data_IF_472773251637
#
_entry.id   IF_472773251637
#
_cell.length_a   1.000
_cell.length_b   1.000
_cell.length_c   1.000
_cell.angle_alpha   90.00
_cell.angle_beta   90.00
_cell.angle_gamma   90.00
#
_symmetry.space_group_name_H-M   'P 1'
#
loop_
_entity.id
_entity.type
_entity.pdbx_description
1 polymer ?
#
# COMPACT_ATOMS: atom_id res chain seq x y z
N UNK A 1 -16.29 -3.83 -34.55
CA UNK A 1 -15.63 -3.99 -33.68
C UNK A 1 -16.73 -3.83 -32.08
N UNK A 2 -17.89 -4.46 -31.81
CA UNK A 2 -19.00 -3.85 -30.84
C UNK A 2 -19.99 -5.10 -30.63
N UNK A 3 -19.68 -5.25 -28.65
CA UNK A 3 -20.36 -6.11 -27.91
C UNK A 3 -19.47 -7.00 -26.55
N UNK A 4 -18.39 -7.39 -26.76
CA UNK A 4 -17.86 -8.00 -26.34
C UNK A 4 -16.52 -7.21 -25.97
N UNK A 5 -16.22 -6.13 -25.66
CA UNK A 5 -15.13 -5.32 -25.18
C UNK A 5 -15.68 -4.24 -24.25
N UNK A 6 -17.09 -3.76 -25.18
CA UNK A 6 -17.85 -2.71 -23.89
C UNK A 6 -18.27 -3.46 -21.81
N UNK A 7 -18.46 -4.56 -22.49
CA UNK A 7 -18.96 -5.05 -21.00
C UNK A 7 -17.89 -5.33 -19.76
N UNK A 8 -17.02 -5.46 -20.16
CA UNK A 8 -15.85 -5.34 -19.22
C UNK A 8 -15.63 -3.86 -19.16
N UNK A 9 -15.64 -2.84 -19.72
CA UNK A 9 -15.49 -1.68 -19.23
C UNK A 9 -16.52 -1.34 -18.51
N UNK A 10 -18.11 -1.43 -19.03
CA UNK A 10 -19.23 -0.72 -18.30
C UNK A 10 -19.24 -1.21 -16.53
N UNK A 11 -18.77 -2.46 -16.83
CA UNK A 11 -19.07 -2.77 -15.14
C UNK A 11 -17.88 -1.42 -14.27
N UNK A 12 -16.59 -0.99 -15.41
CA UNK A 12 -15.97 0.08 -13.88
C UNK A 12 -16.52 1.02 -13.88
N UNK A 13 -17.16 1.54 -15.04
CA UNK A 13 -17.75 2.84 -15.17
C UNK A 13 -18.84 3.30 -13.61
N UNK A 14 -19.14 3.27 -13.42
CA UNK A 14 -19.51 3.87 -11.76
C UNK A 14 -18.40 4.10 -10.96
N UNK A 15 -17.47 3.42 -10.83
CA UNK A 15 -16.02 3.49 -9.53
C UNK A 15 -15.34 4.22 -10.35
N UNK A 16 -15.35 4.49 -11.76
CA UNK A 16 -14.30 5.44 -12.14
C UNK A 16 -15.26 7.31 -12.14
N UNK A 17 -16.43 7.37 -12.59
CA UNK A 17 -17.46 7.83 -11.74
C UNK A 17 -17.05 8.73 -10.61
N UNK A 18 -17.03 7.92 -9.73
CA UNK A 18 -16.40 8.21 -8.17
C UNK A 18 -15.17 8.80 -7.81
N UNK A 19 -14.04 8.39 -9.02
CA UNK A 19 -12.83 8.82 -9.16
C UNK A 19 -12.15 7.73 -7.90
N UNK A 20 -12.67 6.06 -7.74
CA UNK A 20 -12.10 5.18 -7.20
C UNK A 20 -11.49 3.92 -7.87
N UNK A 21 -11.39 4.19 -9.23
CA UNK A 21 -10.91 3.10 -10.27
C UNK A 21 -9.51 3.12 -9.78
N UNK A 22 -8.60 1.96 -10.09
CA UNK A 22 -7.03 1.98 -9.57
C UNK A 22 -6.29 2.46 -10.82
N UNK A 23 -5.47 3.16 -10.63
CA UNK A 23 -4.47 3.90 -12.11
C UNK A 23 -4.87 3.39 -13.18
N UNK A 24 -4.40 1.47 -13.13
CA UNK A 24 -3.99 1.14 -14.65
C UNK A 24 -5.37 0.73 -15.22
N UNK A 25 -6.34 0.19 -14.40
CA UNK A 25 -7.62 0.23 -14.63
C UNK A 25 -8.30 1.66 -15.40
N UNK A 26 -8.22 2.42 -14.74
CA UNK A 26 -8.49 3.69 -15.37
C UNK A 26 -8.03 4.36 -16.31
N UNK A 27 -6.65 4.48 -16.69
CA UNK A 27 -5.94 4.62 -18.33
C UNK A 27 -6.82 3.48 -19.15
N UNK A 28 -7.12 2.30 -18.91
CA UNK A 28 -7.14 1.13 -19.88
C UNK A 28 -8.78 1.71 -20.19
N UNK A 29 -9.63 2.14 -19.27
CA UNK A 29 -11.00 2.81 -19.51
C UNK A 29 -11.22 3.78 -20.20
N UNK A 30 -9.92 4.61 -19.64
CA UNK A 30 -10.09 6.26 -20.33
C UNK A 30 -9.55 5.95 -22.15
N UNK A 31 -8.84 4.68 -22.15
CA UNK A 31 -8.94 4.52 -23.60
C UNK A 31 -10.44 4.04 -24.48
N UNK A 32 -10.72 3.08 -23.69
CA UNK A 32 -11.59 2.81 -24.52
C UNK A 32 -12.95 4.19 -25.03
N UNK A 33 -13.23 4.91 -23.40
CA UNK A 33 -13.87 6.14 -23.60
C UNK A 33 -13.73 6.95 -25.02
N UNK A 34 -12.40 6.91 -25.61
CA UNK A 34 -11.59 8.00 -26.65
C UNK A 34 -12.88 7.00 -27.75
N UNK A 35 -12.94 5.78 -28.04
CA UNK A 35 -12.92 5.31 -28.64
C UNK A 35 -14.82 4.96 -29.13
N UNK A 36 -15.54 5.13 -27.92
CA UNK A 36 -16.73 4.57 -27.37
C UNK A 36 -17.64 5.27 -26.78
N UNK A 37 -18.56 5.72 -27.91
CA UNK A 37 -19.89 7.14 -27.73
C UNK A 37 -20.89 6.55 -26.38
N UNK A 38 -21.20 4.63 -26.61
CA UNK A 38 -22.54 4.66 -25.93
C UNK A 38 -21.87 4.06 -24.63
N UNK A 39 -20.05 4.03 -24.34
CA UNK A 39 -20.00 3.96 -23.05
C UNK A 39 -19.95 5.41 -22.47
N UNK A 40 -19.21 6.42 -23.45
CA UNK A 40 -19.53 7.91 -22.71
C UNK A 40 -20.27 8.37 -22.54
N UNK A 41 -21.48 7.78 -22.89
CA UNK A 41 -22.80 8.29 -23.06
C UNK A 41 -23.29 7.81 -21.44
N UNK A 42 -23.62 6.14 -20.98
CA UNK A 42 -23.24 5.75 -19.55
C UNK A 42 -22.90 6.55 -18.52
N UNK A 43 -21.58 6.98 -18.90
CA UNK A 43 -20.59 7.48 -17.94
C UNK A 43 -21.35 8.91 -18.13
N UNK A 44 -21.74 9.58 -18.40
CA UNK A 44 -22.55 11.16 -18.36
C UNK A 44 -23.42 11.16 -17.59
N UNK A 45 -24.53 9.83 -17.69
CA UNK A 45 -25.21 9.39 -16.59
C UNK A 45 -25.32 9.31 -15.32
N UNK A 46 -24.25 8.54 -15.46
CA UNK A 46 -23.41 7.92 -13.89
C UNK A 46 -22.95 9.08 -13.19
N UNK A 47 -22.47 10.37 -13.65
CA UNK A 47 -21.54 12.33 -13.22
C UNK A 47 -22.69 12.31 -12.57
N UNK A 48 -23.68 12.31 -13.28
CA UNK A 48 -24.79 13.63 -12.53
C UNK A 48 -25.42 12.37 -11.50
N UNK A 49 -25.26 11.54 -10.81
CA UNK A 49 -25.58 10.49 -10.04
C UNK A 49 -24.31 10.60 -8.46
N UNK A 50 -23.09 10.19 -9.15
CA UNK A 50 -22.15 11.26 -8.64
C UNK A 50 -22.04 12.09 -7.80
N UNK A 51 -22.37 13.41 -8.58
CA UNK A 51 -22.19 14.47 -8.02
C UNK A 51 -23.56 14.84 -7.26
N UNK A 52 -24.54 14.12 -7.64
CA UNK A 52 -25.59 14.63 -6.11
C UNK A 52 -25.11 13.63 -4.78
N UNK A 53 -24.61 12.44 -5.36
CA UNK A 53 -24.08 11.80 -3.39
C UNK A 53 -23.02 12.91 -3.12
N UNK A 54 -22.37 13.57 -3.57
CA UNK A 54 -21.02 14.04 -3.37
C UNK A 54 -21.63 15.45 -2.32
N UNK A 55 -22.68 15.36 -2.39
CA UNK A 55 -23.90 16.61 -1.84
C UNK A 55 -24.32 16.00 -0.78
N UNK A 56 -24.90 14.73 -0.37
CA UNK A 56 -25.65 13.78 0.59
C UNK A 56 -24.39 13.42 2.03
N UNK A 57 -23.24 12.93 1.88
CA UNK A 57 -22.44 12.26 2.11
C UNK A 57 -21.54 13.62 2.85
N UNK A 58 -21.70 13.43 4.02
CA UNK A 58 -20.53 13.91 4.85
C UNK A 58 -19.03 14.02 4.44
N UNK A 59 -18.44 14.94 3.65
CA UNK A 59 -16.70 14.73 3.51
C UNK A 59 -16.00 14.59 4.70
N UNK A 60 -15.21 13.78 4.87
CA UNK A 60 -14.28 13.14 5.80
C UNK A 60 -12.84 13.27 4.71
N UNK A 61 -12.22 14.52 5.75
CA UNK A 61 -11.01 14.59 5.09
C UNK A 61 -10.62 13.31 4.49
N UNK A 62 -9.87 13.13 3.16
CA UNK A 62 -8.88 11.66 3.23
C UNK A 62 -7.79 11.81 4.12
N UNK A 63 -7.51 10.64 4.79
CA UNK A 63 -6.20 10.66 5.66
C UNK A 63 -5.20 11.04 5.08
N UNK A 64 -4.81 11.98 5.70
CA UNK A 64 -2.92 12.00 5.34
C UNK A 64 -2.90 10.92 4.81
N UNK A 65 -1.93 11.00 3.60
CA UNK A 65 -1.70 9.78 2.57
C UNK A 65 -0.02 9.75 3.60
N UNK A 66 0.34 8.75 3.96
CA UNK A 66 1.31 9.21 4.54
C UNK A 66 2.98 8.92 3.46
N UNK A 67 2.81 10.05 3.10
CA UNK A 67 4.11 10.44 2.20
C UNK A 67 5.44 9.52 3.11
N UNK A 68 5.46 8.52 1.96
CA UNK A 68 6.35 7.69 2.33
C UNK A 68 7.76 8.12 2.56
N UNK A 69 8.57 8.70 3.66
CA UNK A 69 9.66 9.04 4.56
C UNK A 69 9.86 10.59 4.68
N UNK A 70 8.94 10.71 5.49
CA UNK A 70 10.40 11.05 6.89
C UNK A 70 10.29 9.97 8.02
N UNK A 71 11.72 9.91 7.42
CA UNK A 71 12.91 8.59 8.14
C UNK A 71 12.90 9.44 9.22
N UNK A 72 12.56 8.45 10.51
CA UNK A 72 12.49 8.65 11.60
C UNK A 72 14.16 8.24 12.04
N UNK A 73 14.48 9.79 12.57
CA UNK A 73 15.75 9.37 12.83
C UNK A 73 16.48 8.50 14.08
N UNK A 74 17.07 7.51 14.16
CA UNK A 74 16.89 6.28 14.72
C UNK A 74 17.97 6.54 15.72
N UNK A 75 17.75 6.72 16.91
CA UNK A 75 17.75 6.47 17.56
C UNK A 75 18.98 5.87 17.95
N UNK A 76 20.35 5.95 17.74
CA UNK A 76 21.59 5.20 17.58
C UNK A 76 21.43 4.47 18.35
N UNK A 77 21.70 2.93 17.92
CA UNK A 77 22.61 2.02 18.45
C UNK A 77 23.88 2.29 19.05
N UNK A 78 23.86 2.84 20.86
CA UNK A 78 25.16 3.33 21.76
C UNK A 78 25.56 1.47 21.42
N UNK A 79 27.02 1.47 21.07
CA UNK A 79 27.41 0.44 20.74
C UNK A 79 27.71 0.12 22.70
N UNK A 80 27.20 -1.01 23.22
CA UNK A 80 27.02 -1.34 24.65
C UNK A 80 28.70 -2.05 24.95
N UNK A 81 30.01 -0.63 24.45
CA UNK A 81 31.38 -1.68 25.36
C UNK A 81 31.58 -1.31 26.36
N UNK A 82 30.77 -1.51 27.56
CA UNK A 82 30.70 -1.26 29.18
C UNK A 82 31.87 -1.90 29.54
N UNK A 83 32.98 -1.79 29.20
CA UNK A 83 33.96 -2.44 29.69
C UNK A 83 35.00 -1.64 30.01
N UNK A 84 35.09 -1.42 30.97
CA UNK A 84 35.93 -0.13 31.70
C UNK A 84 37.59 -1.22 32.32
N UNK A 85 38.46 -0.78 31.48
CA UNK A 85 39.50 -1.83 31.67
C UNK A 85 40.28 -0.75 32.63
N UNK A 86 39.89 -1.38 33.85
CA UNK A 86 40.59 -1.86 35.16
C UNK A 86 40.02 -2.95 35.89
N UNK A 87 40.80 -3.91 35.64
CA UNK A 87 41.74 -4.84 36.54
C UNK A 87 40.90 -6.07 36.90
N UNK A 88 41.35 -7.10 35.52
CA UNK A 88 40.96 -8.48 35.92
C UNK A 88 42.48 -9.16 35.78
N UNK A 89 42.95 -9.71 36.32
CA UNK A 89 43.95 -11.00 36.43
C UNK A 89 43.17 -12.05 36.67
N UNK A 90 42.68 -12.98 35.52
CA UNK A 90 41.78 -14.04 36.13
C UNK A 90 42.36 -14.97 34.86
N UNK A 91 43.22 -16.07 35.55
CA UNK A 91 43.47 -17.22 34.65
C UNK A 91 42.19 -17.89 33.77
N UNK A 92 42.76 -18.35 32.52
CA UNK A 92 41.69 -19.76 32.02
C UNK A 92 42.05 -21.11 32.41
N UNK A 93 41.05 -21.49 33.24
CA UNK A 93 40.62 -22.44 33.65
C UNK A 93 39.77 -23.34 32.33
N UNK A 94 40.24 -24.19 32.00
CA UNK A 94 39.59 -25.64 31.61
C UNK A 94 39.11 -26.52 32.09
N UNK A 95 38.16 -27.15 31.29
CA UNK A 95 37.70 -28.24 32.16
C UNK A 95 35.89 -28.16 32.40
N UNK A 96 35.18 -29.07 32.31
CA UNK A 96 35.11 -30.82 31.52
C UNK A 96 33.86 -31.09 31.26
N UNK A 97 34.03 -31.77 30.10
CA UNK A 97 32.36 -32.29 29.34
C UNK A 97 32.44 -33.59 30.11
N UNK A 98 31.90 -34.44 31.28
CA UNK A 98 31.94 -35.22 31.36
C UNK A 98 31.03 -36.54 30.23
N UNK A 99 31.09 -37.92 30.66
CA UNK A 99 30.78 -38.95 29.85
C UNK A 99 29.57 -39.74 29.64
N UNK A 100 29.30 -39.55 28.00
CA UNK A 100 28.23 -39.69 27.27
C UNK A 100 28.17 -41.61 26.97
N UNK A 101 27.56 -42.65 27.87
CA UNK A 101 27.77 -44.16 27.40
C UNK A 101 26.31 -44.05 26.62
N UNK A 102 27.14 -45.59 25.18
CA UNK A 102 26.48 -45.97 24.45
C UNK A 102 25.55 -46.86 25.25
N UNK A 103 24.50 -47.11 24.14
CA UNK A 103 23.91 -48.64 23.97
C UNK A 103 23.59 -48.20 22.25
#
# INVERSE_FOLDING_TARGET
>A
MGRTDCGDYRIGLGVYALGRLPGAEADALSAHLRGCPPCRAELAELRVVAELLAHTVPQRPAPARASAGTARKGAGRRPRTGASLRGLSGACAYGSGGPGRSR
#
